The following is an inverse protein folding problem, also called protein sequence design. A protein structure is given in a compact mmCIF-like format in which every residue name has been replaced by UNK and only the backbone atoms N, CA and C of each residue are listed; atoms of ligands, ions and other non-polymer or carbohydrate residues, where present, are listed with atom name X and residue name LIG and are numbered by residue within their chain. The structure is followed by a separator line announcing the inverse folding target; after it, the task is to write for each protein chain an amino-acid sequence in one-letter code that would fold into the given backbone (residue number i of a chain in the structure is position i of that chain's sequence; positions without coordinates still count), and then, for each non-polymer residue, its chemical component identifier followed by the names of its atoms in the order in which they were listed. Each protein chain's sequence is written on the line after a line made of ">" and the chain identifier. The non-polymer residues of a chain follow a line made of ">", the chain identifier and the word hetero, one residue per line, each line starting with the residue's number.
data_IF_972553580755
#
_entry.id   IF_972553580755
#
_cell.length_a   1.000
_cell.length_b   1.000
_cell.length_c   1.000
_cell.angle_alpha   90.00
_cell.angle_beta   90.00
_cell.angle_gamma   90.00
#
_symmetry.space_group_name_H-M   'P 1'
#
loop_
_entity.id
_entity.type
_entity.pdbx_description
1 polymer ?
#
# COMPACT_ATOMS: atom_id res chain seq x y z
N UNK A 1 43.78 -26.90 -2.45
CA UNK A 1 42.46 -26.11 -2.51
C UNK A 1 42.91 -24.62 -3.39
N UNK A 2 41.70 -24.26 -3.91
CA UNK A 2 41.77 -23.33 -5.64
C UNK A 2 40.66 -22.12 -4.89
N UNK A 3 41.28 -20.70 -4.48
CA UNK A 3 40.61 -19.83 -4.01
C UNK A 3 40.44 -18.70 -5.44
N UNK A 4 38.61 -18.62 -5.51
CA UNK A 4 38.57 -17.45 -6.63
C UNK A 4 38.17 -16.16 -6.44
N UNK A 5 38.44 -14.69 -6.81
CA UNK A 5 37.19 -13.73 -6.45
C UNK A 5 36.46 -13.97 -7.13
N UNK A 6 34.77 -13.79 -6.92
CA UNK A 6 33.88 -13.61 -7.55
C UNK A 6 32.75 -12.78 -7.45
N UNK A 7 32.12 -12.32 -8.35
CA UNK A 7 31.31 -10.86 -8.70
C UNK A 7 29.85 -11.77 -8.40
N UNK A 8 28.94 -10.77 -7.74
CA UNK A 8 27.67 -11.11 -7.82
C UNK A 8 27.06 -9.29 -7.71
N UNK A 9 26.10 -9.52 -8.99
CA UNK A 9 25.69 -8.42 -8.87
C UNK A 9 24.78 -8.21 -8.21
N UNK A 10 24.15 -6.86 -7.88
CA UNK A 10 23.37 -6.29 -7.13
C UNK A 10 22.29 -5.53 -7.50
N UNK A 11 21.24 -5.41 -6.63
CA UNK A 11 19.57 -4.61 -7.19
C UNK A 11 19.59 -3.39 -7.24
N UNK A 12 21.08 -2.76 -6.68
CA UNK A 12 21.48 -1.16 -6.73
C UNK A 12 22.35 -0.74 -8.01
N UNK A 13 23.38 -1.55 -8.32
CA UNK A 13 23.78 -1.86 -9.28
C UNK A 13 25.38 -1.82 -9.02
N UNK A 14 25.26 -1.99 -8.22
CA UNK A 14 26.70 -2.33 -6.95
C UNK A 14 27.31 -3.96 -7.07
N UNK A 15 28.12 -4.61 -7.55
CA UNK A 15 28.70 -6.17 -7.21
C UNK A 15 29.15 -6.16 -6.20
N UNK A 16 28.89 -6.97 -5.00
CA UNK A 16 29.10 -7.62 -4.29
C UNK A 16 30.47 -8.42 -4.80
N UNK A 17 31.77 -8.80 -3.81
CA UNK A 17 32.65 -9.27 -4.25
C UNK A 17 32.31 -10.34 -2.91
N UNK A 18 33.26 -11.72 -3.49
CA UNK A 18 33.15 -12.89 -2.85
C UNK A 18 34.16 -13.87 -2.94
N UNK A 19 34.87 -14.55 -1.88
CA UNK A 19 35.84 -16.27 -2.36
C UNK A 19 34.62 -17.23 -2.43
N UNK A 20 35.25 -17.75 -3.66
CA UNK A 20 34.92 -19.25 -4.30
C UNK A 20 36.23 -19.93 -4.36
N UNK A 21 36.05 -20.51 -3.17
CA UNK A 21 37.10 -21.73 -1.91
C UNK A 21 36.44 -23.23 -2.77
N UNK A 22 37.40 -23.82 -3.72
CA UNK A 22 37.24 -25.13 -3.84
C UNK A 22 38.67 -26.00 -2.90
N UNK A 23 37.70 -26.48 -2.10
CA UNK A 23 39.05 -27.79 -1.74
C UNK A 23 38.28 -29.11 -1.22
N UNK A 24 39.14 -30.42 -1.96
CA UNK A 24 39.06 -31.50 -1.23
C UNK A 24 37.53 -32.28 -1.43
N UNK A 25 36.92 -31.44 -3.28
CA UNK A 25 35.37 -31.60 -3.81
C UNK A 25 34.48 -31.06 -2.74
N UNK A 26 34.82 -30.05 -2.08
CA UNK A 26 33.77 -29.47 -1.56
C UNK A 26 34.29 -27.57 -1.97
N UNK A 27 32.55 -27.36 -2.06
CA UNK A 27 32.68 -26.04 -2.47
C UNK A 27 32.35 -25.07 -1.32
N UNK A 28 33.44 -23.99 -0.82
CA UNK A 28 32.20 -23.01 -0.14
C UNK A 28 32.64 -21.88 -0.50
N UNK A 29 31.40 -20.85 -0.21
CA UNK A 29 31.86 -18.77 -0.44
C UNK A 29 32.21 -18.49 1.00
N UNK A 30 33.17 -17.53 0.46
CA UNK A 30 33.00 -16.11 1.86
C UNK A 30 32.82 -15.24 1.16
N UNK A 31 32.17 -14.57 1.70
CA UNK A 31 31.28 -13.51 1.16
C UNK A 31 32.23 -12.02 1.77
N UNK A 32 33.06 -11.09 0.85
CA UNK A 32 33.88 -10.28 1.68
C UNK A 32 33.32 -8.96 2.47
N UNK A 33 32.00 -8.37 1.90
CA UNK A 33 31.57 -7.33 2.47
C UNK A 33 32.17 -6.25 1.88
N UNK A 34 33.00 -6.17 0.59
CA UNK A 34 33.15 -5.66 -0.29
C UNK A 34 32.64 -5.65 -1.45
N UNK A 35 32.11 -4.24 -2.01
CA UNK A 35 31.29 -3.34 -2.86
C UNK A 35 31.70 -3.21 -3.85
N UNK A 36 31.77 -3.13 -5.24
CA UNK A 36 32.22 -2.07 -6.78
C UNK A 36 31.11 -1.34 -6.50
N UNK A 37 31.06 0.10 -6.89
CA UNK A 37 30.37 1.03 -7.17
C UNK A 37 29.86 1.10 -8.77
N UNK A 38 28.81 1.47 -9.05
CA UNK A 38 28.85 1.82 -11.16
C UNK A 38 30.09 2.65 -11.42
N UNK A 39 30.99 2.51 -12.38
CA UNK A 39 32.03 3.50 -12.46
C UNK A 39 31.22 4.60 -13.76
N UNK A 40 30.73 6.02 -12.98
CA UNK A 40 30.61 7.08 -13.35
C UNK A 40 31.37 8.00 -13.70
N UNK A 41 32.53 8.04 -12.71
CA UNK A 41 33.41 8.92 -12.50
C UNK A 41 34.98 8.89 -12.30
N UNK A 42 35.48 9.43 -12.22
CA UNK A 42 37.34 8.88 -11.73
C UNK A 42 37.59 8.83 -10.59
N UNK A 43 36.67 9.18 -9.31
CA UNK A 43 36.67 8.88 -8.02
C UNK A 43 36.01 7.51 -7.73
N UNK A 44 34.72 6.93 -8.40
CA UNK A 44 34.36 5.76 -8.03
C UNK A 44 35.58 4.55 -8.32
N UNK A 45 35.61 5.09 -9.62
CA UNK A 45 36.81 3.94 -10.79
C UNK A 45 38.13 4.11 -9.67
N UNK A 46 38.49 5.10 -8.85
CA UNK A 46 39.62 4.59 -7.99
C UNK A 46 39.60 4.51 -6.71
N UNK A 47 38.32 4.49 -6.29
CA UNK A 47 37.97 3.26 -5.14
C UNK A 47 37.23 1.73 -5.26
N UNK A 48 37.00 1.50 -6.82
CA UNK A 48 36.89 0.50 -7.22
C UNK A 48 38.04 -0.33 -7.23
N UNK A 49 39.14 0.21 -7.45
CA UNK A 49 40.64 0.06 -7.57
C UNK A 49 41.03 -0.47 -6.05
N UNK A 50 40.89 0.36 -5.05
CA UNK A 50 41.24 0.00 -3.95
C UNK A 50 40.66 -1.31 -3.25
N UNK A 51 38.93 -1.13 -3.17
CA UNK A 51 38.30 -2.60 -3.30
C UNK A 51 38.94 -3.60 -3.91
N UNK A 52 39.11 -3.44 -4.60
CA UNK A 52 39.49 -4.80 -5.26
C UNK A 52 41.25 -5.31 -4.86
N UNK A 53 41.91 -4.43 -4.63
CA UNK A 53 43.01 -4.59 -3.95
C UNK A 53 43.18 -5.19 -2.25
N UNK A 54 42.17 -4.40 -2.19
CA UNK A 54 41.51 -5.01 -1.03
C UNK A 54 41.30 -6.46 -0.82
N UNK A 55 40.22 -7.06 -1.74
CA UNK A 55 39.85 -8.01 -2.10
C UNK A 55 41.07 -9.43 -2.57
N UNK A 56 41.88 -8.47 -3.39
CA UNK A 56 43.13 -9.82 -3.61
C UNK A 56 43.65 -9.80 -2.30
N UNK A 57 43.85 -9.15 -1.20
CA UNK A 57 44.97 -9.00 -0.19
C UNK A 57 44.17 -10.12 0.45
N UNK A 58 43.10 -9.91 0.71
CA UNK A 58 42.25 -11.17 1.79
C UNK A 58 42.46 -12.46 0.93
N UNK A 59 41.94 -12.75 -0.12
CA UNK A 59 42.51 -14.02 -0.94
C UNK A 59 44.08 -14.32 -0.95
N UNK A 60 44.83 -13.41 -0.67
CA UNK A 60 46.27 -13.86 0.10
C UNK A 60 46.31 -14.75 1.42
N UNK A 61 45.70 -13.86 1.53
CA UNK A 61 45.81 -14.10 3.42
C UNK A 61 45.21 -15.73 3.32
N UNK A 62 44.31 -15.94 2.68
CA UNK A 62 43.22 -17.28 2.66
C UNK A 62 44.07 -18.25 2.46
N UNK A 63 44.95 -18.08 1.24
CA UNK A 63 45.88 -18.95 0.77
C UNK A 63 47.03 -19.69 1.18
N UNK A 64 47.83 -18.21 2.08
CA UNK A 64 48.40 -18.26 3.25
C UNK A 64 48.01 -19.21 4.54
N UNK A 65 47.10 -18.83 4.23
CA UNK A 65 46.47 -19.25 5.98
C UNK A 65 44.99 -19.89 6.00
N UNK A 66 45.21 -21.55 5.43
CA UNK A 66 43.88 -21.72 5.41
C UNK A 66 42.60 -22.07 6.71
N UNK A 67 44.19 -22.09 7.59
CA UNK A 67 43.39 -22.05 9.12
C UNK A 67 42.56 -20.99 9.35
N UNK A 68 42.47 -19.97 8.79
CA UNK A 68 41.62 -18.18 8.81
C UNK A 68 40.12 -18.44 8.53
N UNK A 69 39.91 -19.49 7.05
CA UNK A 69 38.92 -19.58 6.55
C UNK A 69 37.88 -19.73 7.07
N UNK A 70 36.82 -18.98 7.53
CA UNK A 70 35.43 -19.74 9.07
C UNK A 70 35.00 -21.14 8.65
N UNK A 71 35.37 -21.87 9.49
CA UNK A 71 34.73 -23.78 9.49
C UNK A 71 33.35 -23.29 9.14
N UNK A 72 32.20 -22.59 9.91
CA UNK A 72 31.13 -23.01 9.27
C UNK A 72 30.17 -21.55 9.89
N UNK A 73 29.43 -20.43 9.37
CA UNK A 73 28.40 -19.63 9.80
C UNK A 73 28.45 -18.50 8.53
N UNK A 74 29.23 -18.23 7.89
CA UNK A 74 28.99 -17.10 7.34
C UNK A 74 28.38 -17.45 6.05
N UNK A 75 28.37 -18.85 5.40
CA UNK A 75 27.49 -19.91 4.92
C UNK A 75 26.08 -19.47 5.07
N UNK A 76 25.28 -18.62 4.95
CA UNK A 76 23.69 -18.72 4.60
C UNK A 76 23.11 -18.17 6.15
N UNK A 77 23.84 -17.35 6.86
CA UNK A 77 22.93 -16.66 7.48
C UNK A 77 23.53 -15.04 6.37
N UNK A 78 22.67 -15.03 5.55
CA UNK A 78 22.39 -13.70 4.99
C UNK A 78 21.92 -13.17 6.35
N UNK A 79 22.81 -12.62 6.98
CA UNK A 79 22.32 -11.57 7.94
C UNK A 79 21.96 -10.58 7.07
N UNK A 80 20.99 -10.06 6.62
CA UNK A 80 20.08 -9.32 6.20
C UNK A 80 20.73 -8.16 5.69
N UNK A 81 21.67 -8.05 4.63
CA UNK A 81 22.46 -6.31 4.74
C UNK A 81 21.54 -5.71 5.21
N UNK A 82 21.80 -4.96 6.40
CA UNK A 82 21.28 -3.97 6.84
C UNK A 82 20.96 -2.30 6.23
N UNK A 83 21.07 -2.46 4.81
CA UNK A 83 20.70 -1.57 3.54
C UNK A 83 19.95 -2.18 2.77
N UNK A 84 19.04 -2.90 3.23
CA UNK A 84 17.25 -3.16 2.79
C UNK A 84 16.86 -1.37 2.79
N UNK A 85 17.30 -0.64 1.54
CA UNK A 85 16.76 0.91 1.27
C UNK A 85 15.28 0.97 0.73
N UNK A 86 14.96 -0.64 0.73
CA UNK A 86 13.19 -0.57 1.29
C UNK A 86 12.07 -0.11 1.97
N UNK A 87 11.63 0.86 2.23
CA UNK A 87 11.00 1.41 3.20
C UNK A 87 10.26 0.77 3.90
N UNK A 88 9.89 0.97 5.47
CA UNK A 88 8.71 -0.31 5.75
C UNK A 88 6.97 0.07 5.23
N UNK A 89 6.32 -0.64 5.46
CA UNK A 89 5.20 -0.63 4.78
C UNK A 89 4.42 0.93 5.42
N UNK A 90 4.46 0.94 6.89
CA UNK A 90 3.70 1.40 7.19
C UNK A 90 4.64 3.39 6.92
N UNK A 91 5.74 3.38 7.03
CA UNK A 91 6.40 4.12 6.43
C UNK A 91 6.05 4.73 4.82
N UNK A 92 5.88 3.70 4.09
CA UNK A 92 5.42 3.69 2.63
C UNK A 92 4.13 4.09 2.33
N UNK A 93 3.47 3.93 3.23
CA UNK A 93 1.86 4.38 3.56
C UNK A 93 1.34 5.42 3.76
N UNK A 94 2.46 5.99 4.35
CA UNK A 94 2.69 7.58 5.05
C UNK A 94 3.04 8.32 3.91
N UNK A 95 4.17 8.26 3.43
CA UNK A 95 4.63 8.77 2.14
C UNK A 95 3.51 9.23 0.90
N UNK A 96 2.79 7.80 1.11
CA UNK A 96 1.48 7.82 -0.22
C UNK A 96 0.44 8.78 0.14
N UNK A 97 -0.03 8.93 1.72
CA UNK A 97 -0.91 9.79 1.98
C UNK A 97 -0.33 11.01 1.76
N UNK A 98 1.09 11.19 2.16
CA UNK A 98 1.54 12.69 2.15
C UNK A 98 1.70 13.53 0.79
N UNK A 99 1.84 12.70 -0.27
CA UNK A 99 1.93 13.03 -1.61
C UNK A 99 0.52 13.10 -1.86
N UNK A 100 -0.45 12.16 -1.93
CA UNK A 100 -1.91 12.41 -2.14
C UNK A 100 -2.04 14.06 -1.18
N UNK A 101 -2.10 13.77 -0.35
CA UNK A 101 -2.57 15.05 0.16
C UNK A 101 -2.21 16.22 -0.66
N UNK A 102 -0.69 16.49 -0.63
CA UNK A 102 0.46 17.58 -1.82
C UNK A 102 -0.76 17.76 -3.14
N UNK A 103 -1.38 17.00 -3.63
CA UNK A 103 -1.96 16.60 -5.03
C UNK A 103 -3.67 17.15 -5.32
N UNK A 104 -4.03 17.78 -5.56
CA UNK A 104 -5.32 18.58 -5.56
C UNK A 104 -6.40 17.57 -6.53
N UNK A 105 -5.61 16.68 -7.24
CA UNK A 105 -6.88 15.47 -8.06
C UNK A 105 -7.01 14.55 -6.92
N UNK A 106 -6.81 14.55 -6.27
CA UNK A 106 -6.85 13.62 -5.04
C UNK A 106 -8.47 14.22 -4.06
N UNK A 107 -9.38 13.79 -3.73
CA UNK A 107 -10.30 13.77 -2.99
C UNK A 107 -9.88 13.89 -1.57
N UNK A 108 -10.43 14.67 -0.58
CA UNK A 108 -10.60 14.62 1.21
C UNK A 108 -10.73 13.19 1.59
N UNK A 109 -11.75 12.37 0.94
CA UNK A 109 -12.30 11.40 1.38
C UNK A 109 -11.80 10.00 0.64
N UNK A 110 -10.37 10.33 -0.34
CA UNK A 110 -9.53 9.06 -0.60
C UNK A 110 -8.11 9.07 0.38
N UNK A 111 -8.29 10.14 0.56
CA UNK A 111 -6.59 10.67 1.48
C UNK A 111 -7.45 10.03 2.60
N UNK A 112 -8.50 10.32 3.47
CA UNK A 112 -9.22 9.81 4.65
C UNK A 112 -9.15 8.07 4.58
N UNK A 113 -9.30 7.86 3.66
CA UNK A 113 -9.43 6.11 3.16
C UNK A 113 -8.01 5.50 3.19
N UNK A 114 -7.13 6.36 2.72
CA UNK A 114 -5.88 5.71 2.85
C UNK A 114 -5.19 5.99 4.17
N UNK A 115 -5.52 7.18 4.74
CA UNK A 115 -4.81 7.17 6.34
C UNK A 115 -5.98 5.80 7.09
N UNK A 116 -7.05 5.39 6.95
CA UNK A 116 -7.62 4.28 7.59
C UNK A 116 -6.91 2.91 7.26
N UNK A 117 -6.35 3.14 6.10
CA UNK A 117 -5.67 2.02 5.87
C UNK A 117 -4.55 1.87 5.97
N UNK A 118 -3.83 3.24 6.89
CA UNK A 118 -2.60 2.68 7.79
C UNK A 118 -2.82 2.33 9.06
N UNK A 119 -4.10 2.66 9.49
CA UNK A 119 -4.31 2.40 10.63
C UNK A 119 -4.54 0.47 11.10
N UNK A 120 -5.66 0.41 9.80
CA UNK A 120 -5.65 -1.00 9.70
C UNK A 120 -4.23 -2.04 9.43
N UNK A 121 -3.64 -1.62 8.74
CA UNK A 121 -2.08 -2.06 9.04
C UNK A 121 -0.96 -1.85 9.84
N UNK A 122 -1.32 -0.92 10.68
CA UNK A 122 -0.90 -0.91 11.92
C UNK A 122 -1.09 -1.79 13.15
N UNK A 123 -2.69 -1.85 13.29
CA UNK A 123 -2.87 -3.16 13.68
C UNK A 123 -2.53 -4.55 13.46
N UNK A 124 -2.82 -4.70 12.47
CA UNK A 124 -2.06 -6.00 11.89
C UNK A 124 -1.15 -6.62 12.33
N UNK A 125 -0.08 -5.71 11.63
CA UNK A 125 1.20 -5.65 12.03
C UNK A 125 1.68 -5.91 13.55
N UNK A 126 1.27 -5.13 14.28
CA UNK A 126 0.83 -5.38 15.70
C UNK A 126 1.17 -6.58 16.03
N UNK A 127 -0.03 -6.92 15.61
CA UNK A 127 -1.09 -8.36 15.87
C UNK A 127 0.24 -9.54 15.62
N UNK A 128 0.82 -9.51 14.62
CA UNK A 128 1.83 -10.23 13.83
C UNK A 128 2.85 -9.96 14.56
N UNK A 129 3.39 -9.13 15.39
CA UNK A 129 4.60 -8.60 16.29
C UNK A 129 5.72 -8.50 14.83
N UNK A 130 5.16 -7.59 13.67
CA UNK A 130 6.33 -7.48 12.98
C UNK A 130 5.93 -5.98 12.59
N UNK A 131 5.87 -5.19 13.36
CA UNK A 131 5.78 -3.59 13.33
C UNK A 131 6.75 -3.20 11.89
N UNK A 132 8.10 -2.96 11.86
CA UNK A 132 9.20 -3.05 10.72
C UNK A 132 9.18 -3.81 9.87
N UNK A 133 7.69 -4.23 8.69
CA UNK A 133 8.29 -4.82 7.66
C UNK A 133 8.22 -3.95 6.81
N UNK A 134 9.53 -4.53 5.62
CA UNK A 134 9.81 -3.77 4.58
C UNK A 134 9.04 -3.84 3.94
N UNK A 135 8.67 -3.35 2.28
CA UNK A 135 7.99 -3.70 1.32
C UNK A 135 8.38 -4.65 0.57
N UNK A 136 9.38 -4.81 0.50
CA UNK A 136 10.46 -5.97 -0.45
C UNK A 136 9.54 -7.50 0.23
N UNK A 137 9.47 -7.43 1.99
CA UNK A 137 9.03 -8.56 2.25
C UNK A 137 8.20 -8.76 3.01
N UNK A 138 6.89 -8.05 1.97
CA UNK A 138 5.47 -8.00 2.22
C UNK A 138 4.97 -8.43 1.16
N UNK A 139 5.45 -10.12 1.11
CA UNK A 139 5.16 -10.85 -0.07
C UNK A 139 3.60 -11.18 -0.26
N UNK A 140 3.24 -12.08 -1.48
CA UNK A 140 1.63 -12.27 -1.16
C UNK A 140 1.38 -13.22 0.23
N UNK A 141 1.77 -14.08 0.23
CA UNK A 141 2.27 -14.52 2.03
C UNK A 141 1.06 -13.78 2.95
N UNK A 142 1.56 -12.30 2.73
CA UNK A 142 1.14 -11.11 4.18
C UNK A 142 -0.24 -10.59 3.28
N UNK A 143 -0.47 -10.52 2.08
CA UNK A 143 -1.48 -10.00 1.63
C UNK A 143 -2.63 -11.11 1.96
N UNK A 144 -2.19 -12.44 1.76
CA UNK A 144 -3.04 -13.26 2.49
C UNK A 144 -3.56 -13.24 3.77
N UNK A 145 -2.64 -13.29 4.55
CA UNK A 145 -2.26 -12.79 6.15
C UNK A 145 -3.19 -11.53 6.46
N UNK A 146 -3.07 -10.83 5.88
CA UNK A 146 -3.70 -9.46 5.93
C UNK A 146 -5.40 -9.30 5.82
N UNK A 147 -5.67 -10.19 4.52
CA UNK A 147 -6.86 -10.19 4.28
C UNK A 147 -7.80 -11.20 4.68
N UNK A 148 -7.45 -12.54 5.65
CA UNK A 148 -7.53 -13.39 6.05
C UNK A 148 -7.94 -12.71 7.88
N UNK A 149 -7.38 -11.54 8.26
CA UNK A 149 -7.31 -10.86 9.59
C UNK A 149 -8.08 -9.83 9.19
N UNK A 150 -8.87 -9.64 7.80
CA UNK A 150 -9.85 -8.13 7.96
C UNK A 150 -10.96 -9.27 8.24
N UNK A 151 -10.88 -9.89 7.67
CA UNK A 151 -12.22 -10.90 7.07
C UNK A 151 -12.87 -11.36 8.60
N UNK A 152 -11.61 -12.21 9.20
CA UNK A 152 -12.04 -13.13 10.59
C UNK A 152 -11.91 -12.54 11.69
N UNK A 153 -11.21 -11.61 11.81
CA UNK A 153 -10.20 -11.50 13.50
C UNK A 153 -10.14 -9.72 13.64
N UNK A 154 -10.37 -9.15 12.70
CA UNK A 154 -10.82 -7.83 13.11
C UNK A 154 -12.31 -7.11 13.19
N UNK A 155 -12.48 -6.48 14.24
CA UNK A 155 -13.93 -6.01 14.34
C UNK A 155 -13.18 -4.27 14.51
N UNK A 156 -14.15 -3.63 13.74
CA UNK A 156 -13.98 -2.50 14.04
C UNK A 156 -14.82 -1.69 15.43
N UNK A 157 -13.76 -1.12 16.72
CA UNK A 157 -14.51 -0.62 18.01
C UNK A 157 -15.27 0.51 17.42
N UNK A 158 -16.82 0.63 16.92
CA UNK A 158 -17.51 1.64 16.98
C UNK A 158 -18.43 1.95 18.25
N UNK A 159 -17.79 3.23 18.74
CA UNK A 159 -18.98 3.81 19.88
C UNK A 159 -19.54 3.40 20.88
N UNK A 160 -19.64 3.50 21.93
CA UNK A 160 -20.29 2.41 23.37
C UNK A 160 -21.24 2.02 22.94
N UNK A 161 -22.33 2.66 21.84
CA UNK A 161 -23.86 2.31 21.88
C UNK A 161 -24.00 1.30 21.05
N UNK A 162 -23.28 1.06 20.36
CA UNK A 162 -23.63 -0.10 18.69
C UNK A 162 -22.84 -1.39 18.92
N UNK A 163 -23.23 -2.36 19.06
CA UNK A 163 -22.80 -3.37 18.87
C UNK A 163 -21.75 -3.78 17.76
N UNK A 164 -20.32 -4.21 18.13
CA UNK A 164 -19.60 -4.17 16.89
C UNK A 164 -19.68 -5.12 16.29
N UNK A 165 -19.37 -4.96 15.08
CA UNK A 165 -19.91 -5.92 13.58
C UNK A 165 -18.70 -6.00 12.76
N UNK A 166 -18.35 -7.08 12.09
CA UNK A 166 -17.76 -7.28 11.17
C UNK A 166 -17.55 -6.55 9.85
N UNK A 167 -16.18 -6.09 9.48
CA UNK A 167 -16.64 -5.55 7.54
C UNK A 167 -17.52 -5.96 6.79
N UNK A 168 -17.83 -5.24 6.67
CA UNK A 168 -19.42 -5.87 4.72
C UNK A 168 -18.29 -5.70 3.97
N UNK A 169 -18.84 -6.86 2.88
CA UNK A 169 -18.14 -7.12 1.74
C UNK A 169 -17.40 -6.20 0.95
N UNK A 170 -18.59 -4.71 1.16
CA UNK A 170 -18.12 -3.39 0.45
C UNK A 170 -16.42 -3.09 1.01
N UNK A 171 -16.55 -3.34 2.23
CA UNK A 171 -15.84 -2.63 2.96
C UNK A 171 -14.26 -3.13 2.89
N UNK A 172 -14.63 -4.41 2.94
CA UNK A 172 -13.21 -5.63 2.68
C UNK A 172 -12.28 -5.36 1.16
N UNK A 173 -13.73 -5.08 0.31
CA UNK A 173 -13.14 -4.83 -1.03
C UNK A 173 -12.33 -3.49 -1.53
N UNK A 174 -13.10 -2.16 -0.68
CA UNK A 174 -12.76 -1.23 -0.44
C UNK A 174 -11.23 -1.01 0.25
N UNK A 175 -10.88 -1.60 0.89
CA UNK A 175 -9.53 -1.78 1.63
C UNK A 175 -8.60 -2.33 0.83
N UNK A 176 -8.98 -3.44 0.24
CA UNK A 176 -8.24 -4.04 -0.89
C UNK A 176 -7.58 -2.99 -2.24
N UNK A 177 -8.47 -2.19 -2.32
CA UNK A 177 -8.49 -1.88 -3.59
C UNK A 177 -7.86 -0.39 -2.88
N UNK A 178 -7.51 -0.02 -1.55
CA UNK A 178 -6.77 0.90 -1.70
C UNK A 178 -4.95 0.63 -1.01
N UNK A 179 -5.02 -0.57 -0.40
CA UNK A 179 -3.86 -1.63 -0.76
C UNK A 179 -3.06 -1.61 -2.21
N UNK A 180 -4.05 -2.08 -2.79
CA UNK A 180 -3.42 -2.38 -3.98
C UNK A 180 -2.81 -1.75 -5.14
N UNK A 181 -3.71 -0.25 -4.97
CA UNK A 181 -3.09 1.30 -5.22
C UNK A 181 -1.64 1.82 -4.43
N UNK A 182 -1.65 1.80 -3.40
CA UNK A 182 -0.40 2.20 -2.79
C UNK A 182 1.06 0.83 -3.14
N UNK A 183 0.75 -0.23 -3.36
CA UNK A 183 1.49 -1.39 -3.72
C UNK A 183 2.02 -0.96 -5.14
N UNK A 184 0.99 -0.14 -5.75
CA UNK A 184 1.17 -0.17 -7.37
C UNK A 184 1.83 1.19 -7.63
N UNK A 185 1.46 2.17 -6.68
CA UNK A 185 2.24 3.31 -6.49
C UNK A 185 3.83 3.05 -6.08
N UNK A 186 4.04 2.12 -5.16
CA UNK A 186 5.50 1.46 -4.51
C UNK A 186 6.45 1.21 -6.52
N UNK A 187 5.43 0.22 -6.56
CA UNK A 187 6.29 -0.15 -8.22
C UNK A 187 6.47 1.34 -9.06
N UNK A 188 5.19 2.08 -9.31
CA UNK A 188 5.61 3.39 -10.18
C UNK A 188 6.90 4.24 -9.51
N UNK A 189 7.52 4.33 -8.57
CA UNK A 189 8.36 4.78 -7.39
C UNK A 189 9.74 4.32 -7.78
N UNK A 190 9.74 2.79 -7.77
CA UNK A 190 11.02 1.92 -8.52
C UNK A 190 10.93 1.38 -7.16
N UNK A 191 10.64 1.36 -5.87
CA UNK A 191 10.73 0.81 -4.42
C UNK A 191 10.22 -0.14 -4.50
N UNK A 192 9.69 -1.17 -5.03
CA UNK A 192 9.13 -2.30 -5.85
C UNK A 192 9.09 -2.68 -7.43
N UNK A 193 9.53 -3.92 -7.76
CA UNK A 193 9.71 -4.35 -8.80
C UNK A 193 8.25 -4.75 -9.63
N UNK A 194 8.02 -5.49 -8.76
CA UNK A 194 5.80 -5.60 -9.38
C UNK A 194 5.33 -5.59 -7.54
N UNK A 195 3.74 -5.58 -7.97
CA UNK A 195 3.37 -5.72 -7.02
C UNK A 195 2.73 -6.98 -6.59
N UNK A 196 3.11 -7.53 -5.28
CA UNK A 196 2.58 -9.16 -5.02
C UNK A 196 1.15 -9.59 -4.89
N UNK A 197 0.80 -8.22 -4.93
CA UNK A 197 -1.23 -8.73 -4.99
C UNK A 197 -1.42 -9.54 -6.02
N UNK A 198 -0.63 -9.28 -7.29
CA UNK A 198 -1.61 -9.65 -8.72
C UNK A 198 -0.49 -11.15 -8.70
N UNK A 199 -0.09 -11.99 -7.74
CA UNK A 199 0.06 -13.30 -7.57
C UNK A 199 -0.80 -14.23 -6.43
N UNK A 200 -1.52 -13.20 -6.19
CA UNK A 200 -2.25 -14.00 -5.53
C UNK A 200 -3.70 -14.69 -6.43
N UNK A 201 -4.41 -15.90 -5.75
CA UNK A 201 -4.96 -16.69 -6.44
C UNK A 201 -6.91 -15.82 -6.26
N UNK A 202 -7.59 -15.81 -6.99
CA UNK A 202 -9.17 -15.53 -6.80
C UNK A 202 -9.56 -15.60 -6.09
N UNK A 203 -9.15 -16.78 -5.39
CA UNK A 203 -9.94 -17.38 -3.68
C UNK A 203 -9.44 -16.28 -2.44
N UNK A 204 -7.85 -15.52 -2.82
CA UNK A 204 -7.53 -14.76 -1.85
C UNK A 204 -8.10 -13.31 -1.77
N UNK A 205 -8.77 -12.78 -2.70
CA UNK A 205 -8.96 -11.67 -3.19
C UNK A 205 -10.37 -11.61 -2.82
N UNK A 206 -10.70 -10.04 -2.77
CA UNK A 206 -12.22 -10.08 -1.83
C UNK A 206 -12.72 -9.77 -3.60
N UNK A 207 -14.47 -10.41 -3.49
CA UNK A 207 -14.52 -10.06 -5.11
C UNK A 207 -15.49 -8.68 -4.68
N UNK A 208 -15.79 -7.45 -6.01
CA UNK A 208 -16.41 -7.08 -6.12
C UNK A 208 -18.31 -7.03 -5.58
N UNK A 209 -18.62 -6.01 -4.73
CA UNK A 209 -20.02 -6.48 -4.40
C UNK A 209 -20.84 -6.78 -5.08
N UNK A 210 -21.46 -7.49 -4.89
CA UNK A 210 -23.05 -7.48 -6.05
C UNK A 210 -23.61 -6.04 -5.58
N UNK A 211 -24.34 -5.36 -6.39
CA UNK A 211 -25.18 -4.17 -6.54
C UNK A 211 -26.66 -4.87 -5.84
N UNK A 212 -26.52 -4.10 -4.72
CA UNK A 212 -27.88 -4.43 -4.00
C UNK A 212 -28.98 -4.26 -5.16
N UNK A 213 -30.07 -4.67 -4.79
CA UNK A 213 -31.45 -4.00 -5.33
C UNK A 213 -31.55 -2.53 -4.72
N UNK A 214 -31.53 -2.04 -5.73
CA UNK A 214 -31.81 -0.42 -5.05
C UNK A 214 -33.32 -0.18 -4.97
N UNK A 215 -34.12 -0.10 -3.40
CA UNK A 215 -35.09 0.21 -3.12
C UNK A 215 -35.10 1.89 -3.34
N UNK A 216 -36.73 2.06 -3.86
CA UNK A 216 -36.98 3.49 -4.18
C UNK A 216 -38.19 3.60 -3.94
N UNK A 217 -38.91 5.01 -3.47
CA UNK A 217 -40.36 5.20 -2.75
C UNK A 217 -40.94 5.43 -4.02
N UNK A 218 -42.32 4.80 -4.01
CA UNK A 218 -43.17 5.26 -5.24
C UNK A 218 -43.72 6.67 -4.83
N UNK A 219 -44.30 7.08 -5.84
CA UNK A 219 -44.71 8.61 -5.47
C UNK A 219 -45.59 8.70 -4.24
N UNK A 220 -46.86 7.57 -4.12
CA UNK A 220 -47.64 7.96 -2.80
C UNK A 220 -46.69 8.21 -1.99
N UNK A 221 -45.90 6.72 -1.53
CA UNK A 221 -45.27 6.78 -0.77
C UNK A 221 -44.23 7.99 -0.23
N UNK A 222 -43.69 8.48 -1.12
CA UNK A 222 -43.41 10.08 -1.06
C UNK A 222 -44.04 11.03 -0.55
N UNK A 223 -45.27 10.86 -1.52
CA UNK A 223 -46.41 11.86 -1.01
C UNK A 223 -46.77 11.83 0.77
N UNK A 224 -46.82 10.31 1.47
CA UNK A 224 -46.94 10.36 2.81
C UNK A 224 -45.68 10.29 3.51
N UNK A 225 -44.77 10.79 2.87
CA UNK A 225 -43.84 10.43 3.94
C UNK A 225 -43.58 12.39 4.48
N UNK A 226 -43.69 13.50 2.72
CA UNK A 226 -43.79 14.51 2.85
C UNK A 226 -45.04 15.17 3.85
N UNK A 227 -45.75 14.58 4.03
CA UNK A 227 -47.08 15.01 4.76
C UNK A 227 -46.48 14.58 6.01
N UNK A 228 -45.91 13.70 6.80
CA UNK A 228 -45.92 13.05 7.92
C UNK A 228 -45.55 14.22 8.93
N UNK A 229 -45.63 14.45 9.84
CA UNK A 229 -45.98 15.68 10.94
C UNK A 229 -44.76 15.29 11.58
N UNK A 230 -43.29 16.28 11.48
CA UNK A 230 -42.34 16.16 12.03
C UNK A 230 -41.71 17.11 13.20
N UNK A 231 -41.34 16.56 14.41
CA UNK A 231 -41.68 17.31 15.62
C UNK A 231 -40.44 18.16 15.81
N UNK A 232 -39.06 17.39 15.05
CA UNK A 232 -38.16 18.03 15.18
C UNK A 232 -37.69 19.17 14.19
N UNK A 233 -36.66 20.41 14.33
CA UNK A 233 -36.63 21.14 12.96
C UNK A 233 -35.83 21.08 12.78
N UNK A 234 -34.73 20.06 12.55
CA UNK A 234 -33.28 19.47 12.21
C UNK A 234 -33.97 17.89 11.27
N UNK A 235 -35.21 17.14 11.45
CA UNK A 235 -35.65 16.20 11.06
C UNK A 235 -36.22 16.77 9.84
N UNK A 236 -37.54 17.91 9.96
CA UNK A 236 -38.06 18.59 9.00
C UNK A 236 -37.25 19.13 7.78
N UNK A 237 -36.02 19.97 8.24
CA UNK A 237 -35.19 20.28 7.05
C UNK A 237 -34.77 19.03 6.31
N UNK A 238 -34.27 17.85 6.94
CA UNK A 238 -33.97 16.98 6.13
C UNK A 238 -35.13 15.92 5.51
N UNK A 239 -36.13 16.24 5.57
CA UNK A 239 -37.57 16.11 5.31
C UNK A 239 -37.65 16.16 3.84
N UNK A 240 -37.43 18.06 3.78
CA UNK A 240 -37.65 18.88 2.80
C UNK A 240 -36.68 18.34 1.65
N UNK A 241 -35.42 18.54 2.26
CA UNK A 241 -33.90 18.43 1.61
C UNK A 241 -33.99 16.84 0.48
N UNK A 242 -34.84 15.85 1.36
CA UNK A 242 -35.34 14.84 0.71
C UNK A 242 -35.85 14.35 -0.25
N UNK A 243 -36.73 15.47 0.09
CA UNK A 243 -38.46 15.27 -1.16
C UNK A 243 -37.56 16.47 -2.47
N UNK A 244 -36.79 17.51 -2.11
CA UNK A 244 -36.73 17.59 -2.98
C UNK A 244 -35.47 16.63 -4.32
N UNK A 245 -34.60 16.25 -3.24
CA UNK A 245 -33.52 15.33 -4.13
C UNK A 245 -34.48 14.32 -4.68
N UNK A 246 -35.52 13.58 -4.56
CA UNK A 246 -36.28 12.77 -4.59
C UNK A 246 -37.18 13.33 -5.96
N UNK A 247 -37.62 14.54 -6.05
CA UNK A 247 -37.97 15.54 -7.33
C UNK A 247 -37.35 15.62 -8.58
N UNK A 248 -35.71 15.89 -7.77
CA UNK A 248 -34.96 16.41 -8.79
C UNK A 248 -33.48 15.21 -9.50
N UNK A 249 -33.38 14.75 -8.30
CA UNK A 249 -32.35 13.80 -8.74
C UNK A 249 -31.02 13.86 -8.28
N UNK A 250 -31.09 15.44 -7.57
CA UNK A 250 -29.66 15.96 -7.43
C UNK A 250 -29.38 14.86 -6.19
N UNK A 251 -27.95 15.38 -6.46
CA UNK A 251 -26.93 14.67 -4.91
C UNK A 251 -27.40 15.16 -3.93
N UNK A 252 -27.10 14.89 -2.91
CA UNK A 252 -26.79 15.59 -1.24
C UNK A 252 -26.05 17.14 -1.63
N UNK A 253 -24.54 16.18 -2.04
CA UNK A 253 -23.51 17.29 -2.28
C UNK A 253 -23.95 18.27 -3.24
N UNK A 254 -24.89 18.25 -4.66
CA UNK A 254 -25.67 19.12 -5.49
C UNK A 254 -26.50 20.13 -4.83
N UNK A 255 -27.06 19.62 -3.97
CA UNK A 255 -28.18 20.53 -2.85
C UNK A 255 -28.07 21.14 -1.96
N UNK A 256 -26.37 20.25 -1.29
CA UNK A 256 -25.70 21.50 -0.36
C UNK A 256 -25.31 22.86 -1.52
N UNK A 257 -24.48 22.38 -2.52
CA UNK A 257 -23.52 23.44 -2.68
C UNK A 257 -24.99 24.73 -3.99
N UNK A 258 -26.20 23.89 -4.05
CA UNK A 258 -27.59 24.72 -4.82
C UNK A 258 -27.36 26.34 -4.05
N UNK A 259 -27.19 27.28 -5.36
CA UNK A 259 -27.48 28.50 -4.77
C UNK A 259 -28.83 28.84 -5.46
N UNK A 260 -29.38 30.12 -5.36
CA UNK A 260 -30.57 30.81 -6.30
C UNK A 260 -29.90 31.14 -7.38
N UNK A 261 -28.60 31.38 -7.96
CA UNK A 261 -28.33 31.84 -8.98
C UNK A 261 -28.36 30.75 -9.84
N UNK A 262 -28.06 29.46 -9.43
CA UNK A 262 -28.04 28.34 -10.34
C UNK A 262 -29.27 28.01 -10.73
N UNK A 263 -30.55 28.46 -10.44
CA UNK A 263 -32.14 28.63 -10.62
C UNK A 263 -32.61 29.45 -11.83
N UNK A 264 -32.57 29.00 -12.77
CA UNK A 264 -33.16 29.68 -14.33
C UNK A 264 -34.51 29.21 -14.70
N UNK A 265 -35.27 30.52 -14.93
CA UNK A 265 -36.25 30.12 -15.63
C UNK A 265 -36.61 30.10 -16.77
N UNK A 266 -36.37 28.69 -17.43
CA UNK A 266 -36.68 28.82 -18.96
C UNK A 266 -37.89 29.63 -19.64
N UNK A 267 -37.69 30.62 -20.74
CA UNK A 267 -38.54 31.60 -20.83
C UNK A 267 -39.90 30.95 -21.92
N UNK A 268 -39.16 29.83 -22.70
CA UNK A 268 -40.10 29.20 -23.46
C UNK A 268 -41.00 28.07 -22.97
N UNK A 269 -40.82 27.77 -21.66
CA UNK A 269 -41.56 26.45 -21.51
C UNK A 269 -42.18 27.32 -19.98
N UNK A 270 -41.81 28.21 -19.47
CA UNK A 270 -41.79 28.62 -18.39
C UNK A 270 -41.79 27.53 -17.06
N UNK A 271 -40.69 26.95 -17.10
CA UNK A 271 -40.20 26.02 -16.23
C UNK A 271 -39.05 26.48 -15.55
N UNK A 272 -38.46 25.85 -14.20
CA UNK A 272 -37.41 26.03 -13.45
C UNK A 272 -36.46 25.02 -14.10
N UNK A 273 -35.33 25.44 -14.47
CA UNK A 273 -34.15 24.77 -14.60
C UNK A 273 -33.05 25.03 -13.62
N UNK A 274 -32.51 24.10 -13.10
CA UNK A 274 -31.19 23.85 -12.50
C UNK A 274 -30.26 23.66 -13.92
N UNK A 275 -29.22 24.75 -13.67
CA UNK A 275 -27.72 24.67 -14.02
C UNK A 275 -26.96 23.94 -13.61
N UNK A 276 -26.37 22.80 -13.64
CA UNK A 276 -25.12 22.26 -12.62
C UNK A 276 -23.94 22.47 -13.69
N UNK A 277 -23.22 23.03 -13.03
CA UNK A 277 -21.54 23.50 -13.14
C UNK A 277 -21.09 22.89 -13.55
#
# INVERSE_FOLDING_TARGET
>A
MTITIRQKALANDNISLYLDIYDGGKRKFEFLSLYLLPEVDAETKARNEVTLQRAHQIRAERILHPETIPEVGHLMIVKEIPNDKSPEVLDWIQTYIDWMSDNTDYSKAIVDQSKYLKYLMSEFLANKRRPHITLRKFDKEWFKAFFLWLKNDYVPQKYVRVEAKPLCEGSLHNVQQRIVAVFNKAVKFGKLKANPFYQLEKSDIFPKPKSSHKQYLTPDELKRFMASDERSPGVAETQKAFGFACLTGLRISDIKALRWSDIKRNKETNTLVIVQK
#
